data_IF_751680051307
#
_entry.id   IF_751680051307
#
_cell.length_a   1.000
_cell.length_b   1.000
_cell.length_c   1.000
_cell.angle_alpha   90.00
_cell.angle_beta   90.00
_cell.angle_gamma   90.00
#
_symmetry.space_group_name_H-M   'P 1'
#
loop_
_entity.id
_entity.type
_entity.pdbx_description
1 polymer ?
#
# COMPACT_ATOMS: atom_id res chain seq x y z
N UNK A 1 9.81 10.02 4.81
CA UNK A 1 9.39 8.62 5.08
C UNK A 1 10.59 7.41 4.88
N UNK A 2 10.83 6.20 5.89
CA UNK A 2 11.58 5.21 5.27
C UNK A 2 10.57 4.52 4.28
N UNK A 3 10.88 3.79 3.23
CA UNK A 3 10.30 2.88 2.66
C UNK A 3 10.01 1.60 3.17
N UNK A 4 10.76 1.50 4.11
CA UNK A 4 10.63 0.30 4.86
C UNK A 4 9.11 0.27 5.76
N UNK A 5 8.79 1.65 6.58
CA UNK A 5 8.08 1.91 6.96
C UNK A 5 6.26 2.36 6.03
N UNK A 6 7.04 2.42 4.72
CA UNK A 6 5.89 2.67 3.50
C UNK A 6 5.11 1.83 3.30
N UNK A 7 6.22 0.83 3.23
CA UNK A 7 5.89 -0.62 2.62
C UNK A 7 4.80 -0.99 3.57
N UNK A 8 5.26 -0.90 5.00
CA UNK A 8 4.21 -1.77 5.96
C UNK A 8 2.77 -0.95 6.20
N UNK A 9 2.87 -0.06 5.88
CA UNK A 9 1.60 1.09 6.01
C UNK A 9 0.73 0.57 4.54
N UNK A 10 0.99 0.77 3.71
CA UNK A 10 0.97 0.07 2.67
C UNK A 10 0.53 -1.42 2.84
N UNK A 11 1.15 -2.42 3.39
CA UNK A 11 0.66 -3.68 3.45
C UNK A 11 -0.88 -3.91 4.39
N UNK A 12 -0.92 -3.08 5.39
CA UNK A 12 -1.35 -3.09 6.65
C UNK A 12 -2.93 -2.11 5.94
N UNK A 13 -2.79 -1.47 5.07
CA UNK A 13 -4.30 -0.43 4.62
C UNK A 13 -4.59 -1.72 3.49
N UNK A 14 -4.11 -2.29 2.60
CA UNK A 14 -4.40 -2.88 1.53
C UNK A 14 -5.19 -4.54 1.99
N UNK A 15 -4.63 -5.07 3.07
CA UNK A 15 -4.58 -6.27 3.76
C UNK A 15 -6.11 -5.74 4.38
N UNK A 16 -6.21 -4.88 5.07
CA UNK A 16 -7.73 -4.56 5.65
C UNK A 16 -8.45 -4.07 4.77
N UNK A 17 -8.13 -3.22 3.51
CA UNK A 17 -9.62 -3.35 2.24
C UNK A 17 -9.39 -4.47 2.71
N UNK A 18 -8.92 -5.62 1.79
CA UNK A 18 -9.31 -6.63 0.94
C UNK A 18 -9.95 -7.55 1.93
N UNK A 19 -9.57 -7.36 3.10
CA UNK A 19 -10.54 -8.43 4.40
C UNK A 19 -12.13 -7.69 4.25
N UNK A 20 -12.24 -6.79 3.99
CA UNK A 20 -13.54 -5.30 4.36
C UNK A 20 -14.48 -5.76 3.04
N UNK A 21 -14.07 -5.60 2.21
CA UNK A 21 -14.31 -5.50 0.50
C UNK A 21 -14.22 -6.31 -0.21
N UNK A 22 -13.47 -7.36 -0.47
CA UNK A 22 -12.69 -8.26 -0.70
C UNK A 22 -12.24 -8.01 -2.28
N UNK A 23 -11.60 -7.00 -2.82
CA UNK A 23 -10.68 -6.53 -3.66
C UNK A 23 -10.19 -5.50 -3.17
N UNK A 24 -8.84 -5.30 -4.07
CA UNK A 24 -7.47 -4.61 -3.47
C UNK A 24 -8.05 -3.02 -4.23
N UNK A 25 -7.56 -1.97 -3.05
CA UNK A 25 -7.93 -0.76 -3.75
C UNK A 25 -6.80 -0.58 -4.82
N UNK A 26 -7.83 0.75 -5.31
CA UNK A 26 -7.30 1.21 -7.00
C UNK A 26 -5.91 2.39 -6.78
N UNK A 27 -6.13 2.77 -5.15
CA UNK A 27 -4.22 3.63 -4.51
C UNK A 27 -4.52 3.26 -3.16
N UNK A 28 -3.73 4.09 -2.69
CA UNK A 28 -3.30 4.33 -1.25
C UNK A 28 -2.34 5.59 -1.20
N UNK A 29 -3.24 6.26 0.05
CA UNK A 29 -2.51 7.39 0.06
C UNK A 29 -1.71 7.12 2.16
N UNK A 30 -0.54 7.31 1.94
CA UNK A 30 0.33 7.33 2.75
C UNK A 30 0.71 8.73 3.29
N UNK A 31 0.91 9.07 4.66
CA UNK A 31 1.32 10.38 4.71
C UNK A 31 0.39 11.43 3.50
N UNK A 32 1.34 12.33 3.25
CA UNK A 32 1.12 13.09 2.19
C UNK A 32 1.02 13.13 0.43
N UNK A 33 1.81 11.27 0.75
CA UNK A 33 1.94 10.60 -0.93
C UNK A 33 0.63 9.91 -1.08
N UNK A 34 0.25 10.52 -2.20
CA UNK A 34 -0.87 9.10 -3.16
C UNK A 34 -0.28 8.48 -4.01
N UNK A 35 -0.06 6.89 -3.66
CA UNK A 35 0.33 5.56 -4.06
C UNK A 35 -0.71 4.90 -5.54
N UNK A 36 -0.16 5.49 -6.79
CA UNK A 36 -1.49 4.67 -7.29
C UNK A 36 -1.28 2.81 -7.57
N UNK A 37 -2.22 1.76 -7.94
CA UNK A 37 -2.24 0.40 -7.74
C UNK A 37 -0.53 0.08 -8.59
N UNK A 38 -0.46 0.49 -9.26
CA UNK A 38 0.96 0.15 -10.17
C UNK A 38 2.06 0.77 -9.36
N UNK A 39 2.04 1.70 -8.57
CA UNK A 39 2.63 2.22 -7.68
C UNK A 39 3.43 1.50 -6.67
N UNK A 40 2.17 1.45 -5.45
CA UNK A 40 2.55 0.70 -4.27
C UNK A 40 2.24 -0.88 -4.31
N UNK A 41 1.70 -1.54 -5.53
CA UNK A 41 1.98 -2.92 -5.92
C UNK A 41 3.94 -3.02 -6.57
N UNK A 42 4.46 -2.30 -6.73
CA UNK A 42 5.61 -2.22 -7.00
C UNK A 42 6.23 -1.83 -5.38
N UNK A 43 5.82 -1.23 -4.77
CA UNK A 43 6.40 -1.41 -3.65
C UNK A 43 6.28 -2.28 -2.51
N UNK A 44 5.56 -3.34 -2.69
CA UNK A 44 5.07 -4.18 -1.95
C UNK A 44 5.43 -5.64 -2.53
N UNK A 45 6.29 -5.56 -3.92
CA UNK A 45 7.02 -6.26 -4.42
C UNK A 45 8.61 -6.60 -3.96
N UNK A 46 9.02 -5.15 -3.37
CA UNK A 46 10.62 -4.90 -3.16
C UNK A 46 10.75 -5.71 -1.55
N UNK A 47 11.90 -6.13 -1.29
CA UNK A 47 12.46 -6.28 -0.13
C UNK A 47 13.01 -5.39 0.28
N UNK A 48 12.30 -4.64 1.18
CA UNK A 48 12.99 -4.26 2.35
C UNK A 48 12.28 -3.93 3.94
#
# INVERSE_FOLDING_TARGET
>A
MEMKQVKAEIKDYVRDHYKYYGWYPYDVQVGDTLYTYEQYMDILSRTV
#
